data_IF_660474632250
#
_entry.id   IF_660474632250
#
_cell.length_a   1.000
_cell.length_b   1.000
_cell.length_c   1.000
_cell.angle_alpha   90.00
_cell.angle_beta   90.00
_cell.angle_gamma   90.00
#
_symmetry.space_group_name_H-M   'P 1'
#
loop_
_entity.id
_entity.type
_entity.pdbx_description
1 polymer ?
#
# COMPACT_ATOMS: atom_id res chain seq x y z
N UNK A 1 -20.61 -5.39 -18.35
CA UNK A 1 -21.28 -3.94 -17.83
C UNK A 1 -19.69 -3.11 -17.97
N UNK A 2 -18.65 -3.21 -16.99
CA UNK A 2 -17.47 -2.63 -16.80
C UNK A 2 -17.44 -1.17 -18.11
N UNK A 3 -17.19 -2.13 -19.61
CA UNK A 3 -16.26 -1.18 -21.08
C UNK A 3 -17.80 -0.38 -21.35
N UNK A 4 -19.43 -0.47 -21.07
CA UNK A 4 -20.36 0.34 -21.50
C UNK A 4 -20.12 1.21 -20.74
N UNK A 5 -20.22 1.08 -19.11
CA UNK A 5 -20.28 1.91 -18.15
C UNK A 5 -19.29 3.16 -18.46
N UNK A 6 -18.39 2.84 -19.10
CA UNK A 6 -17.20 3.59 -19.41
C UNK A 6 -17.38 4.66 -20.59
N UNK A 7 -17.60 4.24 -21.62
CA UNK A 7 -18.25 4.73 -22.39
C UNK A 7 -19.06 5.31 -22.62
N UNK A 8 -20.52 5.47 -22.03
CA UNK A 8 -21.22 5.95 -21.24
C UNK A 8 -21.38 7.18 -20.57
N UNK A 9 -20.23 6.76 -19.37
CA UNK A 9 -19.66 7.96 -18.69
C UNK A 9 -18.97 8.93 -19.27
N UNK A 10 -18.13 8.49 -19.88
CA UNK A 10 -17.47 9.31 -21.09
C UNK A 10 -18.06 10.23 -22.37
N UNK A 11 -19.27 10.04 -22.87
CA UNK A 11 -19.91 10.27 -24.39
C UNK A 11 -20.98 11.13 -23.21
N UNK A 12 -21.16 10.78 -21.83
CA UNK A 12 -22.14 12.15 -20.94
C UNK A 12 -21.19 13.29 -20.82
N UNK A 13 -19.91 12.86 -20.27
CA UNK A 13 -18.92 13.90 -20.22
C UNK A 13 -18.46 15.20 -21.26
N UNK A 14 -18.90 14.36 -22.26
CA UNK A 14 -18.51 15.18 -23.40
C UNK A 14 -19.90 16.15 -23.69
N UNK A 15 -20.69 16.04 -23.71
CA UNK A 15 -22.19 15.93 -23.57
C UNK A 15 -22.71 16.97 -22.50
N UNK A 16 -22.48 17.05 -21.68
CA UNK A 16 -23.14 17.42 -20.00
C UNK A 16 -21.74 18.82 -19.71
N UNK A 17 -22.36 19.62 -19.81
CA UNK A 17 -21.46 21.18 -19.42
C UNK A 17 -21.13 21.61 -18.43
N UNK A 18 -22.32 21.04 -17.23
CA UNK A 18 -22.52 20.59 -15.65
C UNK A 18 -21.70 19.76 -14.79
N UNK A 19 -20.85 19.74 -14.77
CA UNK A 19 -19.23 18.86 -13.80
C UNK A 19 -20.52 18.25 -12.17
N UNK A 20 -21.51 19.13 -11.67
CA UNK A 20 -21.86 18.78 -10.96
C UNK A 20 -23.38 17.72 -10.69
N UNK A 21 -24.06 17.75 -12.40
CA UNK A 21 -24.82 17.11 -12.50
C UNK A 21 -24.24 15.66 -13.10
N UNK A 22 -23.03 15.84 -13.94
CA UNK A 22 -22.25 14.46 -14.14
C UNK A 22 -22.24 13.52 -12.87
N UNK A 23 -21.08 14.38 -11.56
CA UNK A 23 -21.03 14.02 -10.47
C UNK A 23 -22.63 13.16 -10.03
N UNK A 24 -23.17 13.83 -9.82
CA UNK A 24 -24.33 13.62 -9.15
C UNK A 24 -24.90 12.05 -10.03
N UNK A 25 -25.13 11.69 -11.25
CA UNK A 25 -25.65 10.77 -11.93
C UNK A 25 -24.26 10.04 -11.87
N UNK A 26 -22.98 9.72 -11.71
CA UNK A 26 -21.79 8.90 -11.85
C UNK A 26 -20.61 8.58 -10.96
N UNK A 27 -20.79 9.52 -10.21
CA UNK A 27 -19.80 9.95 -8.94
C UNK A 27 -20.56 9.23 -7.93
N UNK A 28 -21.47 9.70 -7.58
CA UNK A 28 -21.99 9.66 -6.19
C UNK A 28 -23.01 7.90 -6.02
N UNK A 29 -23.33 7.49 -7.28
CA UNK A 29 -24.26 6.21 -7.33
C UNK A 29 -22.85 5.34 -7.08
N UNK A 30 -21.68 5.43 -7.26
CA UNK A 30 -20.12 4.68 -6.88
C UNK A 30 -20.17 4.78 -5.63
N UNK A 31 -19.92 5.53 -4.91
CA UNK A 31 -19.82 6.57 -3.34
C UNK A 31 -21.21 5.49 -2.62
N UNK A 32 -22.17 5.78 -2.87
CA UNK A 32 -23.46 5.25 -1.97
C UNK A 32 -23.82 3.72 -2.37
N UNK A 33 -23.02 3.07 -3.38
CA UNK A 33 -22.69 2.08 -3.62
C UNK A 33 -21.75 1.19 -2.92
N UNK A 34 -20.00 1.55 -2.71
CA UNK A 34 -19.77 0.85 -1.91
C UNK A 34 -19.72 1.38 -0.47
N UNK A 35 -20.25 2.11 -0.25
CA UNK A 35 -21.07 2.86 1.27
C UNK A 35 -22.12 1.40 1.92
N UNK A 36 -22.97 0.99 0.89
CA UNK A 36 -24.20 0.43 1.11
C UNK A 36 -24.13 -1.12 0.83
N UNK A 37 -23.69 -1.24 -0.19
CA UNK A 37 -23.52 -2.34 -0.82
C UNK A 37 -23.23 -4.13 -0.38
N UNK A 38 -23.45 -5.09 -0.99
CA UNK A 38 -22.60 -6.36 -0.43
C UNK A 38 -20.74 -6.51 -0.88
N UNK A 39 -20.59 -7.46 -0.07
CA UNK A 39 -18.78 -6.94 -0.17
C UNK A 39 -18.58 -7.11 -1.66
N UNK A 40 -19.39 -8.26 -2.40
CA UNK A 40 -18.91 -8.71 -3.68
C UNK A 40 -19.56 -7.51 -4.94
N UNK A 41 -20.72 -6.86 -4.31
CA UNK A 41 -20.85 -5.71 -5.05
C UNK A 41 -19.80 -4.42 -5.18
N UNK A 42 -19.43 -4.49 -3.95
CA UNK A 42 -18.17 -3.05 -3.81
C UNK A 42 -16.83 -3.55 -4.24
N UNK A 43 -16.55 -4.95 -3.99
CA UNK A 43 -15.37 -5.54 -4.92
C UNK A 43 -15.34 -5.30 -6.36
N UNK A 44 -16.55 -5.50 -7.18
CA UNK A 44 -16.64 -5.20 -8.21
C UNK A 44 -16.79 -3.80 -8.94
N UNK A 45 -17.39 -2.91 -8.08
CA UNK A 45 -17.03 -1.55 -8.47
C UNK A 45 -15.66 -1.04 -7.90
N UNK A 46 -15.18 -1.27 -7.53
CA UNK A 46 -13.84 -1.14 -6.77
C UNK A 46 -12.65 -1.47 -7.74
N UNK A 47 -12.84 -2.88 -8.69
CA UNK A 47 -11.91 -3.38 -9.40
C UNK A 47 -12.25 -3.11 -11.21
N UNK A 48 -13.38 -2.82 -11.02
CA UNK A 48 -13.92 -2.94 -12.82
C UNK A 48 -14.50 -1.07 -13.04
N UNK A 49 -15.21 -0.91 -12.02
CA UNK A 49 -15.66 0.62 -12.18
C UNK A 49 -14.53 1.77 -11.97
N UNK A 50 -14.62 2.25 -10.76
CA UNK A 50 -13.89 2.93 -10.22
C UNK A 50 -12.68 3.16 -10.89
N UNK A 51 -11.72 2.16 -10.95
CA UNK A 51 -10.27 2.67 -11.75
C UNK A 51 -10.28 3.14 -13.12
N UNK A 52 -11.80 2.65 -13.97
CA UNK A 52 -11.90 3.57 -15.28
C UNK A 52 -12.13 4.93 -15.25
N UNK A 53 -13.27 5.11 -14.30
CA UNK A 53 -13.45 6.75 -13.97
C UNK A 53 -12.50 7.91 -13.68
N UNK A 54 -11.56 7.44 -12.47
CA UNK A 54 -10.44 7.67 -12.18
C UNK A 54 -9.00 8.02 -12.81
N UNK A 55 -9.18 7.02 -14.23
CA UNK A 55 -8.26 6.96 -15.04
C UNK A 55 -8.65 7.83 -16.16
N UNK A 56 -9.63 8.17 -16.50
CA UNK A 56 -10.66 9.47 -17.64
C UNK A 56 -10.71 10.50 -16.75
N UNK A 57 -10.67 10.86 -15.48
CA UNK A 57 -10.96 11.68 -14.76
C UNK A 57 -10.45 11.79 -13.48
N UNK A 58 -8.91 11.98 -13.61
CA UNK A 58 -8.53 11.83 -11.81
C UNK A 58 -8.49 12.46 -10.92
N UNK A 59 -9.24 13.83 -11.59
CA UNK A 59 -9.46 15.18 -10.51
C UNK A 59 -10.68 14.65 -9.92
N UNK A 60 -11.64 14.49 -9.84
CA UNK A 60 -12.55 13.56 -9.03
C UNK A 60 -12.05 12.62 -7.71
N UNK A 61 -10.75 12.43 -7.89
CA UNK A 61 -10.12 11.71 -6.96
C UNK A 61 -10.66 12.12 -5.58
N UNK A 62 -9.81 13.65 -5.75
CA UNK A 62 -10.33 14.62 -4.71
C UNK A 62 -11.75 14.97 -3.87
N UNK A 63 -12.42 14.62 -5.16
CA UNK A 63 -14.09 15.18 -5.22
C UNK A 63 -14.97 13.83 -4.34
N UNK A 64 -14.19 12.63 -4.49
CA UNK A 64 -14.73 11.48 -3.64
C UNK A 64 -14.99 11.87 -1.97
N UNK A 65 -13.79 12.46 -1.78
CA UNK A 65 -13.49 12.71 -0.54
C UNK A 65 -14.78 13.60 0.18
N UNK A 66 -15.32 14.42 -0.50
CA UNK A 66 -16.17 15.50 -0.33
C UNK A 66 -17.77 14.53 0.11
N UNK A 67 -18.06 13.62 -1.13
CA UNK A 67 -18.97 12.68 -1.14
C UNK A 67 -19.39 11.53 0.00
N UNK A 68 -18.28 11.25 0.57
CA UNK A 68 -18.05 10.55 1.74
C UNK A 68 -17.35 10.39 2.88
N UNK A 69 -18.15 10.23 4.04
CA UNK A 69 -17.57 10.69 5.35
C UNK A 69 -16.57 8.97 5.93
N UNK A 70 -17.47 7.71 4.93
CA UNK A 70 -16.98 5.81 5.04
C UNK A 70 -15.54 5.97 5.24
N UNK A 71 -14.80 5.66 6.00
CA UNK A 71 -13.71 5.10 6.37
C UNK A 71 -13.27 4.19 5.73
N UNK A 72 -14.25 3.17 5.20
CA UNK A 72 -13.75 2.20 4.41
C UNK A 72 -14.11 2.18 2.80
N UNK A 73 -14.82 3.50 2.39
CA UNK A 73 -14.85 3.78 0.83
C UNK A 73 -13.74 4.51 0.86
N UNK A 74 -13.18 5.78 2.04
CA UNK A 74 -12.22 6.40 1.88
C UNK A 74 -11.05 5.43 1.57
N UNK A 75 -10.66 4.48 2.07
CA UNK A 75 -9.17 3.55 2.18
C UNK A 75 -9.37 2.99 0.39
N UNK A 76 -10.95 2.58 0.41
CA UNK A 76 -10.68 1.72 -1.33
C UNK A 76 -10.31 2.99 -2.21
N UNK A 77 -11.25 3.38 -2.27
CA UNK A 77 -10.75 5.39 -3.07
C UNK A 77 -9.40 5.44 -3.07
N UNK A 78 -8.70 5.58 -1.35
CA UNK A 78 -7.09 6.22 -1.60
C UNK A 78 -6.06 4.73 -2.43
N UNK A 79 -7.05 3.58 -1.95
CA UNK A 79 -5.79 2.44 -2.94
C UNK A 79 -6.14 2.77 -4.50
N UNK A 80 -7.27 2.48 -4.80
CA UNK A 80 -7.09 2.64 -6.36
C UNK A 80 -7.05 3.84 -6.77
N UNK A 81 -7.06 5.11 -5.97
CA UNK A 81 -5.88 6.29 -6.63
C UNK A 81 -4.58 6.04 -6.58
N UNK A 82 -4.13 5.00 -5.39
CA UNK A 82 -2.95 4.87 -5.50
C UNK A 82 -1.98 4.01 -6.77
N UNK A 83 -2.64 2.78 -7.03
CA UNK A 83 -2.76 2.05 -8.05
C UNK A 83 -2.27 2.99 -9.53
N UNK A 84 -3.49 3.14 -9.74
CA UNK A 84 -3.58 4.46 -10.63
C UNK A 84 -2.44 5.79 -11.01
N UNK A 85 -1.80 6.21 -9.60
CA UNK A 85 -0.60 6.48 -9.52
C UNK A 85 -0.80 8.13 -9.51
N UNK A 86 -2.21 8.54 -8.66
CA UNK A 86 -2.77 10.10 -8.45
C UNK A 86 -2.66 9.98 -6.51
N UNK A 87 -1.78 9.19 -6.42
CA UNK A 87 -1.74 9.63 -4.63
C UNK A 87 -0.14 8.69 -4.59
N UNK A 88 0.80 9.61 -5.35
CA UNK A 88 2.09 8.76 -5.23
C UNK A 88 2.43 9.39 -3.31
N UNK A 89 2.47 11.02 -3.24
CA UNK A 89 2.36 11.28 -1.29
C UNK A 89 1.70 11.27 -0.62
N UNK A 90 0.87 10.20 -0.08
CA UNK A 90 -0.17 9.43 0.47
C UNK A 90 0.01 10.73 2.48
N UNK A 91 1.37 10.92 2.51
CA UNK A 91 1.66 11.55 3.88
C UNK A 91 2.35 13.12 3.80
N UNK A 92 1.82 13.79 2.27
CA UNK A 92 1.78 14.65 2.28
C UNK A 92 0.70 15.80 2.93
N UNK A 93 1.08 17.03 2.68
CA UNK A 93 0.02 18.18 3.49
C UNK A 93 -0.85 18.01 3.11
N UNK A 94 -1.12 17.86 1.56
CA UNK A 94 -2.89 17.47 0.94
C UNK A 94 -2.92 15.71 0.85
N UNK A 95 -3.22 15.32 2.19
CA UNK A 95 -3.52 13.98 2.05
C UNK A 95 -5.13 13.30 1.79
N UNK A 96 -4.62 12.67 0.77
CA UNK A 96 -6.44 12.18 0.58
C UNK A 96 -6.95 11.29 2.19
N UNK A 97 -6.34 10.59 2.75
CA UNK A 97 -6.32 9.76 3.55
C UNK A 97 -5.79 10.40 5.36
N UNK A 98 -6.68 10.65 5.97
CA UNK A 98 -5.80 10.55 7.71
C UNK A 98 -5.10 9.65 7.91
N UNK A 99 -3.62 9.66 8.56
CA UNK A 99 -2.90 8.42 9.37
C UNK A 99 -4.05 7.55 10.30
N UNK A 100 -4.68 8.63 11.20
CA UNK A 100 -5.32 7.63 11.95
C UNK A 100 -6.85 6.62 11.08
N UNK A 101 -7.65 7.49 10.09
CA UNK A 101 -8.13 6.64 9.77
C UNK A 101 -7.32 5.61 8.85
N UNK A 102 -6.90 5.32 8.04
CA UNK A 102 -5.55 4.21 8.15
C UNK A 102 -5.04 3.21 9.69
N UNK A 103 -5.07 3.52 10.79
CA UNK A 103 -4.89 2.71 11.67
C UNK A 103 -6.07 2.50 12.30
N UNK A 104 -7.20 2.80 11.94
CA UNK A 104 -8.83 1.96 12.51
C UNK A 104 -8.82 1.30 11.20
N UNK A 105 -8.67 1.13 9.88
CA UNK A 105 -8.80 0.24 8.95
C UNK A 105 -7.86 -0.96 9.05
N UNK A 106 -6.33 -0.71 9.78
CA UNK A 106 -5.53 -1.88 10.26
C UNK A 106 -5.96 -2.75 11.15
N UNK A 107 -6.89 -1.94 12.05
CA UNK A 107 -7.71 -3.26 13.12
C UNK A 107 -9.38 -3.52 12.80
N UNK A 108 -9.64 -2.92 11.74
CA UNK A 108 -11.04 -3.33 11.16
C UNK A 108 -10.98 -5.10 11.54
N UNK A 109 -12.34 -5.85 12.02
CA UNK A 109 -12.71 -6.85 11.40
C UNK A 109 -12.71 -7.92 10.02
N UNK A 110 -13.00 -7.04 9.24
CA UNK A 110 -13.00 -7.12 7.94
C UNK A 110 -11.84 -7.27 7.21
N UNK A 111 -11.26 -8.16 6.84
CA UNK A 111 -9.91 -8.50 6.27
C UNK A 111 -9.75 -7.83 5.11
N UNK A 112 -10.76 -7.51 4.36
CA UNK A 112 -10.14 -6.73 2.91
C UNK A 112 -10.26 -5.42 3.41
N UNK A 113 -10.50 -4.35 4.52
CA UNK A 113 -10.24 -3.05 4.97
C UNK A 113 -8.65 -2.95 5.17
N UNK A 114 -8.26 -4.19 6.06
CA UNK A 114 -6.97 -4.58 6.41
C UNK A 114 -5.96 -4.64 5.08
N UNK A 115 -6.28 -5.34 4.66
CA UNK A 115 -5.58 -5.49 3.58
C UNK A 115 -5.42 -4.26 2.37
N UNK A 116 -6.59 -3.47 2.11
CA UNK A 116 -6.29 -2.39 1.79
C UNK A 116 -5.70 -1.33 1.96
N UNK A 117 -5.69 -1.61 3.40
CA UNK A 117 -4.34 -0.28 4.63
C UNK A 117 -3.14 -0.81 4.02
N UNK A 118 -2.74 -2.39 4.35
CA UNK A 118 -1.34 -2.76 3.81
C UNK A 118 -0.89 -2.49 1.97
N UNK A 119 -1.88 -2.72 1.89
CA UNK A 119 -2.10 -2.43 -0.23
C UNK A 119 -1.60 -0.69 -0.48
N UNK A 120 -1.79 0.75 0.39
CA UNK A 120 -1.45 1.39 0.40
C UNK A 120 -0.60 1.76 0.91
N UNK A 121 0.25 0.90 1.89
CA UNK A 121 1.68 1.25 2.54
C UNK A 121 2.72 0.77 1.80
N UNK A 122 2.53 -0.97 1.37
CA UNK A 122 3.55 -1.65 0.66
C UNK A 122 3.36 -1.23 -1.10
N UNK A 123 2.10 -0.54 -1.68
CA UNK A 123 2.47 -0.48 -3.37
C UNK A 123 2.76 0.95 -3.67
N UNK A 124 3.96 0.97 -4.69
CA UNK A 124 3.64 2.48 -5.26
C UNK A 124 4.63 2.14 -6.44
N UNK A 125 3.48 2.74 -7.43
CA UNK A 125 3.94 2.57 -9.02
C UNK A 125 5.59 2.92 -9.56
N UNK A 126 6.27 3.79 -8.32
CA UNK A 126 7.42 3.97 -8.36
C UNK A 126 8.01 3.38 -7.27
N UNK A 127 8.74 2.47 -7.57
CA UNK A 127 9.60 1.77 -6.41
C UNK A 127 10.74 2.23 -6.05
N UNK A 128 11.74 3.49 -6.59
CA UNK A 128 12.54 3.74 -6.86
C UNK A 128 11.84 5.30 -5.54
N UNK A 129 10.87 5.63 -5.14
CA UNK A 129 10.08 7.16 -4.44
C UNK A 129 10.80 6.08 -2.85
N UNK A 130 10.84 7.06 -1.97
CA UNK A 130 11.31 6.10 -0.21
C UNK A 130 10.51 6.41 0.47
N UNK A 131 10.83 5.54 1.42
CA UNK A 131 9.31 5.10 2.30
C UNK A 131 9.75 5.98 3.27
N UNK A 132 8.41 6.86 3.70
CA UNK A 132 8.23 7.55 4.71
C UNK A 132 8.44 6.86 6.52
N UNK A 133 8.71 7.62 7.25
CA UNK A 133 8.79 7.37 8.28
C UNK A 133 7.65 6.84 8.99
N UNK A 134 6.39 7.61 8.50
CA UNK A 134 5.18 7.16 9.00
C UNK A 134 4.81 5.47 8.30
N UNK A 135 5.06 5.50 7.16
CA UNK A 135 4.99 3.93 6.52
C UNK A 135 5.20 3.17 7.14
N UNK A 136 6.58 3.07 7.64
CA UNK A 136 7.09 2.22 8.46
C UNK A 136 6.57 2.06 9.55
N UNK A 137 6.09 3.16 10.29
CA UNK A 137 5.14 2.96 11.92
C UNK A 137 4.11 2.46 11.21
N UNK A 138 3.13 2.68 10.50
CA UNK A 138 1.77 1.72 10.40
C UNK A 138 1.60 0.63 10.04
N UNK A 139 3.21 0.33 8.89
CA UNK A 139 3.50 -1.52 8.87
C UNK A 139 3.92 -2.12 9.61
N UNK A 140 4.40 -1.70 10.57
CA UNK A 140 4.77 -2.18 11.87
C UNK A 140 3.69 -2.47 13.07
N UNK A 141 2.48 -1.50 12.97
CA UNK A 141 0.96 -1.60 13.51
C UNK A 141 0.54 -2.24 13.22
N UNK A 142 0.56 -2.55 11.63
CA UNK A 142 -0.16 -3.76 11.08
C UNK A 142 0.16 -4.89 11.12
N UNK A 143 1.56 -5.45 11.04
CA UNK A 143 1.83 -6.34 11.61
C UNK A 143 1.68 -7.09 12.85
N UNK A 144 1.76 -6.26 13.69
CA UNK A 144 1.51 -6.54 15.35
C UNK A 144 -0.23 -6.87 15.69
N UNK A 145 -0.99 -6.14 14.63
CA UNK A 145 -2.44 -6.32 15.12
C UNK A 145 -2.86 -7.79 14.03
N UNK A 146 -2.57 -7.91 12.96
CA UNK A 146 -2.91 -9.36 12.35
C UNK A 146 -2.25 -10.69 12.45
N UNK A 147 -1.25 -10.31 13.04
CA UNK A 147 -0.30 -11.60 12.95
C UNK A 147 -1.05 -13.10 13.37
N UNK A 148 -1.98 -12.82 13.90
CA UNK A 148 -2.36 -14.30 14.67
C UNK A 148 -3.73 -14.39 13.64
N UNK A 149 -3.86 -14.05 12.39
CA UNK A 149 -5.06 -13.79 11.32
C UNK A 149 -5.03 -15.18 11.24
N UNK A 150 -6.21 -15.94 11.72
CA UNK A 150 -5.83 -17.95 11.00
C UNK A 150 -5.75 -17.88 9.32
N UNK A 151 -6.73 -17.04 8.78
CA UNK A 151 -7.46 -17.02 7.69
C UNK A 151 -5.62 -17.19 6.27
N UNK A 152 -5.43 -18.48 5.79
CA UNK A 152 -4.74 -18.57 4.95
C UNK A 152 -4.46 -17.65 3.65
N UNK A 153 -5.72 -17.20 3.67
CA UNK A 153 -6.03 -16.53 2.53
C UNK A 153 -5.38 -15.20 2.98
N UNK A 154 -5.98 -14.49 3.85
CA UNK A 154 -5.32 -13.31 4.59
C UNK A 154 -3.64 -13.38 4.00
N UNK A 155 -3.59 -14.36 5.15
CA UNK A 155 -2.13 -13.98 5.38
C UNK A 155 -1.18 -14.55 3.52
N UNK A 156 -1.48 -15.12 3.70
CA UNK A 156 -1.09 -15.29 1.51
C UNK A 156 -0.94 -13.82 1.46
N UNK A 157 -2.10 -13.00 1.08
CA UNK A 157 -2.17 -11.57 0.81
C UNK A 157 -1.12 -10.49 1.38
N UNK A 158 -1.24 -10.69 2.81
CA UNK A 158 -0.26 -10.20 3.44
C UNK A 158 1.36 -10.32 3.05
N UNK A 159 1.55 -11.95 2.97
CA UNK A 159 2.94 -11.75 2.24
C UNK A 159 3.78 -11.21 0.86
N UNK A 160 2.59 -11.44 0.13
CA UNK A 160 2.51 -10.75 -1.19
C UNK A 160 2.66 -9.36 -1.21
N UNK A 161 1.91 -8.50 -0.31
CA UNK A 161 2.35 -7.13 -0.23
C UNK A 161 3.64 -6.71 0.76
N UNK A 162 4.39 -7.84 1.93
CA UNK A 162 5.35 -7.58 2.29
C UNK A 162 6.26 -7.55 1.08
N UNK A 163 6.57 -8.82 0.37
CA UNK A 163 7.64 -8.96 -0.37
C UNK A 163 7.12 -7.28 -1.65
N UNK A 164 6.27 -6.97 -1.66
CA UNK A 164 6.49 -5.80 -2.65
C UNK A 164 7.23 -4.87 -2.01
N UNK A 165 6.70 -4.30 -0.66
CA UNK A 165 7.40 -3.45 0.09
C UNK A 165 9.19 -4.17 0.02
N UNK A 166 9.70 -4.91 0.49
CA UNK A 166 11.22 -5.38 0.63
C UNK A 166 12.03 -4.97 -0.84
N UNK A 167 11.08 -5.07 -1.78
CA UNK A 167 11.16 -4.61 -3.63
C UNK A 167 11.70 -3.30 -3.19
N UNK A 168 10.89 -2.25 -3.24
CA UNK A 168 10.74 -0.84 -2.76
C UNK A 168 11.99 -0.48 -2.16
N UNK A 169 11.72 -1.29 -0.93
CA UNK A 169 13.64 -1.10 0.23
C UNK A 169 14.44 -1.08 -0.81
N UNK A 170 14.76 -2.46 -1.49
CA UNK A 170 16.50 -2.34 -2.28
C UNK A 170 16.09 -1.46 -3.39
N UNK A 171 14.73 -1.16 -4.43
CA UNK A 171 14.66 -0.41 -5.17
C UNK A 171 14.59 1.48 -4.73
N UNK A 172 14.06 1.93 -3.80
CA UNK A 172 14.78 2.91 -3.71
C UNK A 172 15.79 3.41 -2.89
N UNK A 173 16.61 2.39 -2.21
CA UNK A 173 17.60 2.25 -1.79
C UNK A 173 18.73 2.38 -2.59
N UNK A 174 18.97 1.42 -3.30
CA UNK A 174 19.94 1.25 -4.65
C UNK A 174 19.49 2.88 -5.65
N UNK A 175 18.44 3.45 -6.21
CA UNK A 175 18.29 4.31 -6.44
C UNK A 175 18.99 5.24 -5.66
N UNK A 176 18.97 6.15 -4.04
CA UNK A 176 19.33 6.84 -4.32
C UNK A 176 21.75 6.64 -3.49
N UNK A 177 21.95 5.20 -3.63
CA UNK A 177 23.14 4.89 -3.53
C UNK A 177 23.63 5.18 -4.95
N UNK A 178 23.23 4.79 -5.87
CA UNK A 178 23.54 5.09 -7.10
C UNK A 178 23.69 6.87 -7.44
N UNK A 179 23.16 7.62 -6.77
CA UNK A 179 22.91 9.09 -6.90
C UNK A 179 23.95 9.68 -6.09
N UNK A 180 24.31 8.86 -5.02
CA UNK A 180 25.16 9.47 -3.44
C UNK A 180 26.72 9.26 -4.49
N UNK A 181 26.67 8.27 -5.36
CA UNK A 181 28.28 8.34 -6.25
C UNK A 181 28.54 9.61 -7.05
N UNK A 182 27.51 10.61 -7.19
CA UNK A 182 27.50 11.79 -7.74
C UNK A 182 27.94 12.86 -6.81
N UNK A 183 27.14 12.72 -5.64
CA UNK A 183 27.19 14.00 -4.83
C UNK A 183 27.24 13.31 -3.40
N UNK A 184 28.11 14.05 -2.26
CA UNK A 184 28.00 13.87 -1.03
C UNK A 184 26.90 14.10 0.00
N UNK A 185 26.05 13.47 0.06
CA UNK A 185 24.92 14.27 0.50
C UNK A 185 24.62 13.04 2.12
N UNK A 186 24.22 14.35 3.18
CA UNK A 186 23.72 13.58 4.45
C UNK A 186 22.81 12.94 3.84
N UNK A 187 21.63 13.20 3.46
CA UNK A 187 20.40 12.46 3.47
C UNK A 187 19.92 11.22 2.82
N UNK A 188 21.40 10.61 1.95
CA UNK A 188 21.39 9.06 1.62
C UNK A 188 21.60 8.31 3.37
N UNK A 189 22.54 9.06 4.01
CA UNK A 189 22.77 8.06 5.52
C UNK A 189 22.22 8.26 6.31
N UNK A 190 20.96 9.39 6.71
CA UNK A 190 19.67 9.14 7.49
C UNK A 190 18.76 8.18 6.88
N UNK A 191 18.13 8.30 5.27
CA UNK A 191 17.34 7.24 4.57
C UNK A 191 18.56 5.73 4.92
N UNK A 192 19.61 5.52 4.82
CA UNK A 192 20.23 4.25 4.76
C UNK A 192 19.80 4.11 6.60
N UNK A 193 19.91 4.47 7.55
CA UNK A 193 19.90 4.55 9.14
C UNK A 193 18.66 4.07 9.51
N UNK A 194 17.94 5.01 8.60
CA UNK A 194 16.04 4.54 8.70
C UNK A 194 15.56 2.94 8.33
N UNK A 195 16.02 2.76 7.08
CA UNK A 195 16.22 1.63 6.69
C UNK A 195 16.47 0.03 7.04
N UNK A 196 17.69 0.37 7.86
CA UNK A 196 18.88 -0.59 8.91
C UNK A 196 17.98 -0.37 10.05
N UNK A 197 17.22 0.55 10.77
CA UNK A 197 16.18 -0.11 12.18
C UNK A 197 15.07 -0.39 11.63
N UNK A 198 14.45 -0.48 10.73
CA UNK A 198 13.13 -1.05 10.11
C UNK A 198 13.21 -2.16 10.22
N UNK A 199 14.82 -2.86 9.48
CA UNK A 199 14.63 -3.91 8.80
C UNK A 199 15.20 -5.17 10.17
N UNK A 200 16.22 -4.00 11.36
CA UNK A 200 16.72 -4.69 12.58
C UNK A 200 15.51 -5.08 13.26
N UNK A 201 14.27 -4.00 13.36
CA UNK A 201 13.28 -4.35 14.11
C UNK A 201 12.42 -5.22 13.86
N UNK A 202 12.32 -5.14 12.31
CA UNK A 202 11.33 -6.51 11.72
C UNK A 202 11.55 -7.99 11.99
N UNK A 203 13.29 -8.08 11.95
CA UNK A 203 14.10 -9.28 12.12
C UNK A 203 13.67 -9.77 13.41
N UNK A 204 14.02 -9.00 14.39
CA UNK A 204 13.79 -8.87 15.91
C UNK A 204 12.52 -9.26 16.47
N UNK A 205 11.40 -8.85 15.81
CA UNK A 205 10.21 -8.79 15.67
C UNK A 205 9.65 -10.55 15.54
N UNK A 206 9.97 -10.57 14.34
CA UNK A 206 9.35 -11.81 13.43
C UNK A 206 10.32 -13.01 14.64
N UNK A 207 11.60 -12.55 15.20
CA UNK A 207 12.04 -13.98 15.92
C UNK A 207 11.57 -14.01 17.23
N UNK A 208 10.94 -12.78 17.92
CA UNK A 208 10.29 -12.91 18.87
C UNK A 208 8.70 -14.15 18.93
N UNK A 209 8.39 -13.61 17.48
CA UNK A 209 7.00 -14.40 17.84
C UNK A 209 6.86 -15.93 16.93
N UNK A 210 8.56 -16.74 17.25
CA UNK A 210 8.81 -17.95 17.06
C UNK A 210 8.48 -18.70 18.22
N UNK A 211 8.36 -18.60 19.35
CA UNK A 211 7.81 -19.21 20.66
C UNK A 211 6.91 -20.29 20.67
N UNK A 212 7.12 -21.20 21.46
CA UNK A 212 6.38 -22.57 20.90
C UNK A 212 4.92 -22.68 21.26
N UNK A 213 4.39 -21.45 22.14
CA UNK A 213 3.47 -21.33 22.05
C UNK A 213 2.56 -20.07 21.80
N UNK A 214 2.95 -19.77 20.59
CA UNK A 214 2.57 -19.15 19.59
C UNK A 214 1.62 -19.83 18.59
N UNK A 215 0.71 -18.51 18.31
CA UNK A 215 -0.44 -19.50 16.54
C UNK A 215 0.47 -19.73 15.80
N UNK A 216 -0.24 -21.07 14.84
CA UNK A 216 0.62 -21.40 13.62
C UNK A 216 0.59 -20.72 13.07
N UNK A 217 -0.80 -19.73 12.55
CA UNK A 217 -0.59 -18.42 11.66
C UNK A 217 0.75 -17.33 11.96
N UNK A 218 1.03 -17.08 13.54
CA UNK A 218 1.73 -16.41 13.77
C UNK A 218 3.82 -16.22 13.41
N UNK A 219 3.82 -18.09 13.83
CA UNK A 219 5.01 -18.92 13.45
C UNK A 219 5.53 -18.46 12.22
N UNK A 220 4.07 -19.12 11.62
CA UNK A 220 4.23 -19.58 9.66
C UNK A 220 4.33 -17.80 8.93
N UNK A 221 3.76 -16.89 9.22
CA UNK A 221 4.08 -15.64 8.98
C UNK A 221 5.52 -14.88 8.67
N UNK A 222 5.75 -15.52 10.36
CA UNK A 222 6.83 -14.44 10.87
C UNK A 222 7.84 -15.57 10.30
N UNK A 223 8.13 -16.74 9.90
CA UNK A 223 8.86 -17.50 9.40
C UNK A 223 9.11 -17.12 7.16
N UNK A 224 7.91 -17.10 7.02
CA UNK A 224 8.17 -16.25 5.61
C UNK A 224 8.44 -14.91 6.11
N UNK A 225 8.22 -14.13 6.38
CA UNK A 225 9.45 -13.08 6.30
C UNK A 225 10.47 -13.23 6.43
N UNK A 226 10.96 -13.60 7.23
CA UNK A 226 12.38 -13.76 7.34
C UNK A 226 13.02 -14.74 5.96
N UNK A 227 12.46 -15.62 6.29
CA UNK A 227 12.19 -16.31 4.57
C UNK A 227 12.60 -15.64 3.16
N UNK A 228 12.20 -14.33 3.12
CA UNK A 228 11.67 -13.84 1.88
C UNK A 228 12.78 -12.57 1.79
N UNK A 229 13.22 -12.25 3.52
CA UNK A 229 14.59 -11.63 3.86
C UNK A 229 15.89 -12.12 3.11
N UNK A 230 16.17 -13.15 4.11
CA UNK A 230 16.79 -13.87 3.23
C UNK A 230 16.79 -14.30 1.88
N UNK A 231 15.53 -14.46 1.24
CA UNK A 231 15.75 -15.09 -0.17
C UNK A 231 15.90 -13.84 -1.45
N UNK A 232 15.32 -12.34 -0.47
CA UNK A 232 15.71 -11.29 -1.11
C UNK A 232 17.45 -10.77 -1.15
N UNK A 233 18.39 -11.55 -0.04
CA UNK A 233 19.50 -11.25 0.27
C UNK A 233 20.62 -12.40 -0.70
N UNK A 234 19.97 -13.42 -1.20
CA UNK A 234 20.33 -14.70 -1.21
C UNK A 234 20.47 -14.85 -3.26
N UNK A 235 19.95 -14.28 -3.64
CA UNK A 235 19.59 -15.02 -5.20
C UNK A 235 20.54 -13.99 -5.85
N UNK A 236 21.92 -14.46 -5.93
CA UNK A 236 22.78 -13.94 -6.31
C UNK A 236 22.88 -13.93 -7.94
N UNK A 237 22.14 -12.71 -8.64
CA UNK A 237 22.18 -12.70 -10.44
C UNK A 237 22.37 -11.22 -10.84
N UNK A 238 22.27 -10.55 -9.34
CA UNK A 238 22.14 -8.73 -9.43
C UNK A 238 23.43 -8.00 -9.03
N UNK A 239 24.39 -7.89 -9.62
CA UNK A 239 25.31 -6.43 -9.46
C UNK A 239 26.19 -6.22 -7.99
N UNK A 240 27.03 -5.70 -8.32
CA UNK A 240 27.93 -5.50 -7.24
C UNK A 240 27.51 -4.52 -5.96
N UNK A 241 26.50 -4.02 -6.40
CA UNK A 241 25.63 -3.18 -5.66
C UNK A 241 24.77 -3.75 -4.69
N UNK A 242 24.11 -4.64 -4.91
CA UNK A 242 23.33 -5.31 -3.82
C UNK A 242 24.48 -6.70 -2.80
N UNK A 243 25.37 -6.98 -3.27
CA UNK A 243 26.38 -7.09 -2.11
C UNK A 243 26.46 -6.22 -1.15
N UNK A 244 27.00 -4.80 -1.65
CA UNK A 244 27.25 -3.71 -0.44
C UNK A 244 26.03 -3.21 0.27
N UNK A 245 24.54 -3.50 0.00
CA UNK A 245 23.03 -3.60 0.38
C UNK A 245 23.22 -4.18 1.29
N UNK A 246 23.62 -6.14 1.24
CA UNK A 246 23.72 -6.78 1.95
C UNK A 246 24.77 -6.66 3.49
N UNK A 247 25.76 -6.31 2.64
CA UNK A 247 27.22 -5.91 3.63
C UNK A 247 26.86 -4.44 4.53
N UNK A 248 26.01 -3.64 4.24
CA UNK A 248 26.29 -2.51 4.92
C UNK A 248 24.75 -2.85 5.86
N UNK A 249 23.97 -3.18 5.30
CA UNK A 249 22.76 -3.68 6.87
C UNK A 249 22.48 -4.72 7.44
N UNK A 250 23.24 -6.10 7.26
CA UNK A 250 24.03 -7.07 7.97
C UNK A 250 25.12 -7.50 8.99
N UNK A 251 26.22 -6.84 8.95
CA UNK A 251 27.11 -6.73 10.07
C UNK A 251 26.32 -6.11 11.15
N UNK A 252 25.61 -7.06 12.15
CA UNK A 252 25.54 -7.56 13.45
C UNK A 252 26.18 -8.12 14.22
#
# INVERSE_FOLDING_TARGET
>A
ASYLYCVLCHKHREEEKSIDKWKQIWLKPVVDALDTSTPLHRFLIAEYILPKILKGHPEYLQELKELTINPRTLIVCTRIGRTLGLCPNIFSSNRFIEDDLIRQGITSEDEQICLDCLFILCENPKTTEYISQIEFKLIKYFLQMNIDNGSTSFRNQVLSLIKKHFIRIKDSWLYCARQKLKKTDQDFDDLTERYRNYLKWLINWSCSNLYLEGSYAQRHLSILILHWLIYLHGNQGIETVCRKFIIYFINI
#
